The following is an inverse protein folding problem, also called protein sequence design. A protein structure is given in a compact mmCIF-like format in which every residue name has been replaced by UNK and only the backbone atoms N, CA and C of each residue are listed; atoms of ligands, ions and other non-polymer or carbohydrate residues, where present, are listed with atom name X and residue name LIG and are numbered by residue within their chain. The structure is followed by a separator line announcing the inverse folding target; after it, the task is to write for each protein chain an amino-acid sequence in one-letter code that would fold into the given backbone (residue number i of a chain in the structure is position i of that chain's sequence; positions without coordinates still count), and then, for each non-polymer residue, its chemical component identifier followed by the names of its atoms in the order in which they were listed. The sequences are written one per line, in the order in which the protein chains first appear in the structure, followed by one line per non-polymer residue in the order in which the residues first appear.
data_IF_738967817081
#
_entry.id   IF_738967817081
#
_cell.length_a   1.000
_cell.length_b   1.000
_cell.length_c   1.000
_cell.angle_alpha   90.00
_cell.angle_beta   90.00
_cell.angle_gamma   90.00
#
_symmetry.space_group_name_H-M   'P 1'
#
loop_
_entity.id
_entity.type
_entity.pdbx_description
1 polymer ?
#
# COMPACT_ATOMS: atom_id res chain seq x y z
N UNK A 1 4.76 -1.06 11.95
CA UNK A 1 3.37 -0.78 12.35
C UNK A 1 2.37 -1.91 12.59
N UNK A 2 1.98 -2.41 11.56
CA UNK A 2 0.72 -3.41 11.37
C UNK A 2 1.06 -4.86 12.18
N UNK A 3 2.38 -5.11 12.34
CA UNK A 3 2.82 -6.69 12.85
C UNK A 3 2.81 -6.64 14.39
N UNK A 4 3.52 -5.42 14.99
CA UNK A 4 2.79 -4.78 15.74
C UNK A 4 1.61 -4.94 16.67
N UNK A 5 0.46 -4.61 16.25
CA UNK A 5 -0.55 -4.55 16.27
C UNK A 5 -0.86 -6.24 16.76
N UNK A 6 -0.51 -6.89 15.39
CA UNK A 6 -1.18 -8.21 15.09
C UNK A 6 -0.48 -8.89 16.02
N UNK A 7 0.71 -8.79 16.42
CA UNK A 7 1.39 -9.46 17.87
C UNK A 7 0.58 -9.20 19.11
N UNK A 8 0.16 -7.86 19.42
CA UNK A 8 -0.66 -8.14 20.13
C UNK A 8 -2.12 -8.22 20.40
N UNK A 9 -2.46 -8.22 19.10
CA UNK A 9 -4.40 -9.26 19.32
C UNK A 9 -3.85 -10.63 19.47
N UNK A 10 -2.73 -11.11 18.75
CA UNK A 10 -2.23 -12.69 18.89
C UNK A 10 -1.44 -12.89 20.25
N UNK A 11 -1.86 -11.95 21.21
CA UNK A 11 -1.03 -11.77 22.50
C UNK A 11 0.37 -12.70 22.88
N UNK A 12 1.44 -12.05 22.08
CA UNK A 12 2.58 -13.02 21.46
C UNK A 12 3.94 -11.40 22.42
N UNK A 13 2.71 -10.38 22.39
CA UNK A 13 3.46 -9.30 23.29
C UNK A 13 2.22 -8.21 23.66
N UNK A 14 2.95 -7.33 24.98
CA UNK A 14 1.93 -6.92 25.93
C UNK A 14 1.22 -5.57 25.14
N UNK A 15 0.06 -5.14 25.07
CA UNK A 15 -0.43 -4.24 24.23
C UNK A 15 0.28 -2.93 24.20
N UNK A 16 0.86 -2.59 25.54
CA UNK A 16 1.29 -1.51 25.78
C UNK A 16 2.50 -1.28 24.99
N UNK A 17 3.15 -2.34 25.12
CA UNK A 17 5.01 -2.73 24.36
C UNK A 17 4.44 -2.48 22.71
N UNK A 18 3.12 -3.08 22.20
CA UNK A 18 3.31 -3.27 20.67
C UNK A 18 2.87 -1.36 20.30
N UNK A 19 1.74 -0.75 21.43
CA UNK A 19 1.31 1.07 21.70
C UNK A 19 2.62 1.38 21.17
N UNK A 20 3.90 1.82 22.32
CA UNK A 20 5.28 2.04 22.31
C UNK A 20 5.88 2.33 21.16
N UNK A 21 6.17 0.73 20.14
CA UNK A 21 6.49 0.92 19.23
C UNK A 21 6.07 1.39 17.76
N UNK A 22 4.68 1.28 17.78
CA UNK A 22 3.89 2.14 16.43
C UNK A 22 3.75 3.81 16.91
N UNK A 23 3.84 4.43 18.20
CA UNK A 23 4.31 5.59 18.82
C UNK A 23 5.71 5.91 18.16
N UNK A 24 6.45 5.38 18.44
CA UNK A 24 8.06 5.68 18.27
C UNK A 24 8.28 5.83 16.61
N UNK A 25 7.28 4.60 15.64
CA UNK A 25 7.09 4.87 14.37
C UNK A 25 6.43 5.68 13.90
N UNK A 26 5.61 6.65 13.87
CA UNK A 26 4.96 7.54 13.71
C UNK A 26 5.79 8.82 14.35
N UNK A 27 5.88 9.20 15.21
CA UNK A 27 6.85 10.17 15.55
C UNK A 27 8.06 10.21 14.99
N UNK A 28 9.15 9.31 14.25
CA UNK A 28 9.89 9.55 13.17
C UNK A 28 9.41 9.56 11.95
N UNK A 29 8.42 8.89 11.74
CA UNK A 29 8.00 9.31 9.93
C UNK A 29 6.91 10.72 10.19
N UNK A 30 6.87 11.33 11.26
CA UNK A 30 5.92 12.68 11.19
C UNK A 30 7.88 13.58 10.99
N UNK A 31 8.61 13.25 11.47
CA UNK A 31 9.98 14.32 11.53
C UNK A 31 10.57 13.82 10.26
N UNK A 32 10.42 12.72 9.73
CA UNK A 32 11.37 12.88 8.54
C UNK A 32 11.12 13.85 7.37
N UNK A 33 12.16 14.35 6.47
CA UNK A 33 12.19 14.96 5.20
C UNK A 33 11.40 14.02 4.12
N UNK A 34 10.45 14.96 3.15
CA UNK A 34 9.58 14.38 2.88
C UNK A 34 8.67 15.17 1.59
N UNK A 35 8.87 14.19 0.65
CA UNK A 35 8.31 15.34 -0.73
C UNK A 35 6.78 14.97 -0.76
N UNK A 36 6.39 17.11 -0.78
CA UNK A 36 4.62 17.24 -0.53
C UNK A 36 4.26 15.75 0.51
N UNK A 37 4.66 15.85 1.71
CA UNK A 37 4.69 14.91 2.70
C UNK A 37 4.34 13.34 2.30
N UNK A 38 4.67 12.90 1.11
CA UNK A 38 5.10 11.58 0.63
C UNK A 38 6.27 11.12 1.20
N UNK A 39 6.95 9.92 1.47
CA UNK A 39 7.67 9.58 2.45
C UNK A 39 8.90 9.47 1.07
N UNK A 40 10.13 9.36 1.10
CA UNK A 40 11.01 8.92 -0.07
C UNK A 40 11.29 7.45 0.39
N UNK A 41 11.39 6.87 -0.88
CA UNK A 41 11.74 5.12 -0.28
C UNK A 41 12.62 4.55 0.27
N UNK A 42 14.01 5.22 0.53
CA UNK A 42 15.12 5.11 1.43
C UNK A 42 15.57 6.37 2.09
N UNK A 43 16.02 6.08 2.89
CA UNK A 43 16.16 6.90 4.27
C UNK A 43 18.05 6.32 5.05
N UNK A 44 18.68 6.84 5.07
CA UNK A 44 19.71 6.77 6.20
C UNK A 44 19.15 6.49 7.64
N UNK A 45 19.41 5.53 8.36
CA UNK A 45 18.97 4.95 9.94
C UNK A 45 19.79 5.77 10.97
N UNK A 46 20.56 6.46 10.06
CA UNK A 46 21.31 7.24 11.48
C UNK A 46 20.85 8.66 11.18
N UNK A 47 20.90 9.54 10.58
CA UNK A 47 20.95 10.98 9.76
C UNK A 47 19.08 11.20 9.73
N UNK A 48 18.47 10.03 9.15
CA UNK A 48 17.62 10.47 8.92
C UNK A 48 17.09 10.55 7.72
N UNK A 49 18.06 11.22 6.97
CA UNK A 49 17.86 11.64 5.06
C UNK A 49 17.51 10.88 4.53
N UNK A 50 17.27 11.49 3.13
CA UNK A 50 16.53 10.47 2.20
C UNK A 50 18.28 9.97 1.57
N UNK A 51 18.38 8.58 0.92
CA UNK A 51 19.50 8.13 0.12
C UNK A 51 19.39 8.70 -1.09
N UNK A 52 18.30 8.56 -1.67
CA UNK A 52 17.57 9.09 -2.88
C UNK A 52 16.34 10.22 -2.92
N UNK A 53 16.34 11.08 -3.98
CA UNK A 53 15.29 11.46 -4.58
C UNK A 53 13.78 10.62 -4.49
N UNK A 54 14.05 8.93 -4.63
CA UNK A 54 13.13 8.19 -5.75
C UNK A 54 12.07 8.40 -4.82
N UNK A 55 10.64 8.56 -4.64
CA UNK A 55 8.91 8.15 -4.27
C UNK A 55 8.49 7.59 -5.24
N UNK A 56 7.93 6.33 -4.40
CA UNK A 56 7.21 5.19 -5.00
C UNK A 56 5.44 5.70 -4.77
N UNK A 57 4.91 5.59 -5.74
CA UNK A 57 2.98 5.73 -5.93
C UNK A 57 3.01 4.62 -4.95
N UNK A 58 2.70 2.85 -5.11
CA UNK A 58 2.51 2.31 -4.44
C UNK A 58 2.72 1.67 -2.78
N UNK A 59 3.89 2.58 -2.85
CA UNK A 59 4.84 2.71 -1.10
C UNK A 59 3.84 3.41 -0.49
N UNK A 60 3.39 4.65 -1.43
CA UNK A 60 2.80 5.81 -0.38
C UNK A 60 1.34 5.33 -0.69
N UNK A 61 1.32 4.53 -1.04
CA UNK A 61 -0.52 4.17 -0.78
C UNK A 61 -0.78 2.89 -0.07
N UNK A 62 0.33 2.20 0.08
CA UNK A 62 0.47 1.17 1.00
C UNK A 62 0.73 1.27 2.41
N UNK A 63 1.46 2.65 2.56
CA UNK A 63 1.58 3.62 4.03
C UNK A 63 0.59 4.32 4.27
N UNK A 64 -0.03 4.56 3.67
CA UNK A 64 -1.81 5.32 4.10
C UNK A 64 -2.54 4.68 4.11
N UNK A 65 -2.82 3.00 3.59
CA UNK A 65 -3.53 1.82 4.27
C UNK A 65 -3.02 1.56 5.58
N UNK A 66 -1.63 1.26 6.04
CA UNK A 66 -1.05 0.87 7.22
C UNK A 66 -1.43 2.37 7.82
N UNK A 67 -1.06 3.68 7.56
CA UNK A 67 -1.65 4.57 8.83
C UNK A 67 -3.29 4.75 8.80
N UNK A 68 -4.21 4.67 7.90
CA UNK A 68 -5.66 4.58 7.89
C UNK A 68 -5.51 3.47 8.75
N UNK A 69 -5.34 2.28 9.05
CA UNK A 69 -5.66 0.66 9.88
C UNK A 69 -4.94 1.44 11.25
N UNK A 70 -3.78 2.29 11.70
CA UNK A 70 -3.65 2.61 12.85
C UNK A 70 -3.94 3.46 13.73
N UNK A 71 -5.00 4.69 12.48
CA UNK A 71 -5.32 5.05 13.01
C UNK A 71 -6.97 4.68 13.34
N UNK A 72 -7.77 4.05 13.16
CA UNK A 72 -9.13 3.41 13.08
C UNK A 72 -9.06 2.29 14.21
N UNK A 73 -7.58 1.64 14.61
CA UNK A 73 -7.28 0.67 15.71
C UNK A 73 -6.95 1.17 17.10
N UNK A 74 -6.32 2.30 16.70
CA UNK A 74 -6.36 3.22 18.14
C UNK A 74 -7.20 4.25 18.28
N UNK A 75 -8.10 4.68 17.90
CA UNK A 75 -9.11 5.69 17.63
C UNK A 75 -9.74 6.02 18.92
N UNK A 76 -10.13 4.64 19.44
CA UNK A 76 -10.84 4.43 20.68
C UNK A 76 -9.83 3.74 21.86
N UNK A 77 -8.57 3.36 21.50
CA UNK A 77 -7.99 3.08 22.38
C UNK A 77 -6.66 4.02 22.99
N UNK A 78 -6.13 5.19 21.82
CA UNK A 78 -5.38 6.41 22.45
C UNK A 78 -5.56 7.04 21.33
N UNK A 79 -5.84 7.97 21.31
CA UNK A 79 -6.38 9.33 20.64
C UNK A 79 -5.04 9.99 20.37
N UNK A 80 -3.81 9.70 21.14
CA UNK A 80 -2.84 11.12 20.69
C UNK A 80 -1.87 9.95 19.28
N UNK A 81 -2.13 8.49 18.98
CA UNK A 81 -1.48 7.84 18.23
C UNK A 81 -2.70 7.98 17.21
N UNK A 82 -3.85 7.81 17.20
CA UNK A 82 -4.62 8.26 15.56
C UNK A 82 -4.97 9.52 15.22
N UNK A 83 -4.66 10.60 16.49
CA UNK A 83 -4.41 11.64 15.87
C UNK A 83 -3.03 12.19 15.08
N UNK A 84 -1.95 11.06 15.45
CA UNK A 84 -1.01 11.79 14.69
C UNK A 84 -0.97 10.94 13.35
N UNK A 85 -1.63 9.51 13.25
CA UNK A 85 -1.43 9.17 12.13
C UNK A 85 -2.71 9.80 10.89
N UNK A 86 -3.52 10.40 11.02
CA UNK A 86 -4.46 11.26 10.67
C UNK A 86 -3.38 12.29 10.47
N UNK A 87 -2.81 13.06 11.01
CA UNK A 87 -2.27 14.14 10.55
C UNK A 87 -1.69 13.81 9.47
N UNK A 88 -0.07 12.76 9.63
CA UNK A 88 0.27 12.39 8.53
C UNK A 88 -0.49 11.71 7.46
N UNK A 89 -1.25 11.27 7.09
CA UNK A 89 -2.60 10.93 6.37
C UNK A 89 -2.84 12.15 5.65
N UNK A 90 -2.80 12.84 6.28
CA UNK A 90 -3.77 14.24 5.54
C UNK A 90 -2.45 15.49 4.79
N UNK A 91 -1.01 15.33 5.04
CA UNK A 91 -0.21 15.88 5.08
C UNK A 91 0.40 15.51 3.35
N UNK A 92 -0.38 13.97 3.23
CA UNK A 92 0.37 12.96 1.95
C UNK A 92 -0.27 14.01 0.73
N UNK A 93 0.07 14.44 -0.59
CA UNK A 93 -0.60 14.66 -1.55
C UNK A 93 -0.35 14.00 -2.94
N UNK A 94 -1.25 12.68 -2.50
CA UNK A 94 -1.04 11.30 -3.67
C UNK A 94 -1.45 11.75 -4.88
N UNK A 95 -2.06 13.17 -5.28
CA UNK A 95 -2.93 13.37 -6.06
C UNK A 95 -1.40 13.91 -6.78
N UNK A 96 -0.20 14.20 -6.87
CA UNK A 96 1.22 14.78 -7.49
C UNK A 96 1.79 13.30 -8.14
N UNK A 97 1.33 12.35 -7.24
CA UNK A 97 1.67 11.14 -8.16
C UNK A 97 0.90 10.32 -9.47
N UNK A 98 -0.71 10.77 -9.47
CA UNK A 98 -1.74 10.87 -10.38
C UNK A 98 -1.34 11.44 -11.88
N UNK A 99 -1.50 10.98 -12.68
CA UNK A 99 -1.46 11.44 -14.02
C UNK A 99 -3.29 11.69 -14.30
N UNK A 100 -3.75 12.85 -14.55
CA UNK A 100 -4.55 12.77 -14.87
C UNK A 100 -5.48 12.73 -16.37
N UNK A 101 -4.34 12.67 -16.69
CA UNK A 101 -4.31 12.78 -18.65
C UNK A 101 -4.71 11.09 -19.11
N UNK A 102 -4.31 10.42 -18.03
CA UNK A 102 -4.08 8.63 -18.59
C UNK A 102 -5.37 8.41 -17.61
N UNK A 103 -5.32 9.30 -16.53
CA UNK A 103 -6.39 8.75 -15.29
C UNK A 103 -5.74 7.77 -14.77
N UNK A 104 -3.88 7.43 -14.50
CA UNK A 104 -2.96 6.57 -14.20
C UNK A 104 -2.46 7.24 -13.16
N UNK A 105 -1.87 6.27 -11.90
CA UNK A 105 -0.40 6.89 -11.19
C UNK A 105 0.50 6.20 -12.02
N UNK A 106 1.67 7.06 -11.80
CA UNK A 106 3.23 7.03 -12.19
C UNK A 106 3.63 6.23 -11.51
N UNK A 107 4.66 5.60 -12.08
CA UNK A 107 5.54 4.57 -11.10
C UNK A 107 5.93 5.01 -9.95
N UNK A 108 6.63 6.25 -9.89
CA UNK A 108 6.99 6.86 -9.20
C UNK A 108 7.75 8.05 -9.59
N UNK A 109 8.30 8.99 -9.08
CA UNK A 109 9.41 10.37 -9.32
C UNK A 109 10.61 9.95 -8.71
N UNK A 110 11.34 10.40 -9.61
CA UNK A 110 12.74 11.02 -9.57
C UNK A 110 13.63 11.21 -10.37
N UNK A 111 13.21 13.04 -10.04
CA UNK A 111 14.08 14.24 -11.05
C UNK A 111 12.85 14.37 -12.29
N UNK A 112 11.72 13.28 -12.28
CA UNK A 112 10.82 13.11 -13.33
C UNK A 112 9.82 11.94 -13.02
N UNK A 113 8.83 12.24 -13.62
CA UNK A 113 7.87 10.78 -13.37
C UNK A 113 8.31 9.65 -14.57
N UNK A 114 7.91 8.25 -14.11
CA UNK A 114 8.61 7.57 -14.96
C UNK A 114 7.42 6.52 -14.89
N UNK A 115 6.99 5.95 -16.19
CA UNK A 115 6.04 4.88 -16.41
C UNK A 115 4.22 5.26 -15.86
N UNK A 116 3.71 4.13 -15.98
CA UNK A 116 2.21 4.23 -15.49
C UNK A 116 2.18 3.01 -14.75
N UNK A 117 1.41 2.53 -13.47
CA UNK A 117 0.63 1.57 -13.28
C UNK A 117 -0.55 1.13 -14.10
N UNK A 118 -0.64 0.09 -14.74
CA UNK A 118 -2.16 -0.28 -15.95
C UNK A 118 -2.00 -1.45 -15.66
N UNK A 119 -2.38 -2.49 -14.39
CA UNK A 119 -2.33 -3.70 -14.40
C UNK A 119 -3.11 -4.02 -13.39
N UNK A 120 -4.46 -4.36 -13.12
CA UNK A 120 -5.49 -4.71 -12.17
C UNK A 120 -4.41 -5.65 -10.88
N UNK A 121 -4.46 -6.81 -11.56
CA UNK A 121 -3.49 -7.43 -10.71
C UNK A 121 -2.29 -6.98 -10.39
N UNK A 122 -1.96 -6.11 -9.87
CA UNK A 122 -0.58 -5.33 -9.22
C UNK A 122 -1.03 -4.64 -7.83
N UNK A 123 0.39 -4.25 -7.03
CA UNK A 123 -0.05 -3.52 -5.75
C UNK A 123 -0.59 -2.31 -5.89
N UNK A 124 -0.60 -1.74 -6.98
CA UNK A 124 -1.56 -0.54 -7.28
C UNK A 124 -2.59 -0.37 -7.39
N UNK A 125 -3.70 -1.44 -6.93
CA UNK A 125 -4.54 -2.34 -6.39
C UNK A 125 -5.45 -1.26 -5.39
N UNK A 126 -4.24 -1.65 -4.24
CA UNK A 126 -4.15 -1.02 -2.80
C UNK A 126 -4.16 0.63 -3.15
N UNK A 127 -3.46 1.08 -3.94
CA UNK A 127 -3.46 3.02 -3.86
C UNK A 127 -4.70 3.45 -4.48
N UNK A 128 -5.15 2.49 -5.62
CA UNK A 128 -6.42 2.95 -6.35
C UNK A 128 -7.88 2.88 -5.20
N UNK A 129 -7.82 2.10 -4.03
CA UNK A 129 -8.65 2.10 -3.40
C UNK A 129 -8.59 3.44 -1.98
N UNK A 130 -7.62 3.45 -1.56
CA UNK A 130 -7.36 4.63 -1.17
C UNK A 130 -7.81 5.81 -1.53
N UNK A 131 -6.78 6.01 -2.53
CA UNK A 131 -6.98 7.49 -3.65
C UNK A 131 -8.42 7.37 -3.58
N UNK A 132 -9.48 6.64 -3.99
CA UNK A 132 -10.90 6.60 -4.20
C UNK A 132 -11.47 7.19 -2.28
N UNK A 133 -10.70 6.69 -1.28
CA UNK A 133 -11.45 6.30 -0.57
C UNK A 133 -10.89 8.20 0.19
N UNK A 134 -9.70 8.69 -0.25
CA UNK A 134 -9.10 9.68 0.54
C UNK A 134 -9.84 11.22 -0.38
N UNK A 135 -10.05 10.59 -2.03
CA UNK A 135 -10.34 11.77 -2.75
C UNK A 135 -11.19 11.85 -3.57
N UNK A 136 -12.33 10.56 -3.49
CA UNK A 136 -13.33 10.64 -4.67
C UNK A 136 -13.28 10.14 -6.19
N UNK A 137 -11.90 9.71 -6.16
CA UNK A 137 -11.44 9.38 -8.03
C UNK A 137 -11.43 7.76 -8.33
N UNK A 138 -12.02 7.43 -8.87
CA UNK A 138 -12.21 6.24 -8.93
C UNK A 138 -11.45 5.61 -10.15
N UNK A 139 -11.85 6.46 -11.11
CA UNK A 139 -11.12 6.46 -12.55
C UNK A 139 -9.64 5.67 -12.93
N UNK A 140 -8.73 5.98 -11.79
CA UNK A 140 -7.60 4.86 -11.69
C UNK A 140 -8.14 3.75 -11.70
N UNK A 141 -8.99 2.58 -11.03
CA UNK A 141 -9.23 1.64 -10.81
C UNK A 141 -10.08 1.08 -12.21
N UNK A 142 -10.65 1.88 -12.73
CA UNK A 142 -11.62 1.53 -14.06
C UNK A 142 -10.47 1.44 -14.78
N UNK A 143 -9.55 2.06 -15.33
CA UNK A 143 -8.26 2.53 -16.41
C UNK A 143 -7.41 1.29 -16.16
N UNK A 144 -7.44 0.25 -15.26
CA UNK A 144 -6.24 -0.66 -14.97
C UNK A 144 -6.85 -2.02 -15.96
N UNK A 145 -6.15 -2.39 -16.99
CA UNK A 145 -6.21 -3.30 -17.87
C UNK A 145 -5.99 -4.53 -16.95
N UNK A 146 -7.11 -5.11 -17.68
CA UNK A 146 -7.58 -6.54 -16.95
C UNK A 146 -7.06 -7.86 -18.12
N UNK A 147 -6.49 -7.94 -18.38
CA UNK A 147 -5.17 -8.57 -19.46
C UNK A 147 -5.47 -10.58 -18.62
N UNK A 148 -5.62 -11.65 -19.02
CA UNK A 148 -5.78 -12.57 -18.65
C UNK A 148 -4.95 -13.50 -19.38
N UNK A 149 -4.77 -14.85 -18.66
CA UNK A 149 -4.51 -16.44 -19.14
C UNK A 149 -5.74 -17.26 -19.00
N UNK A 150 -5.71 -18.34 -19.43
CA UNK A 150 -6.57 -19.88 -19.33
C UNK A 150 -6.08 -20.31 -18.05
N UNK A 151 -4.78 -20.45 -17.71
CA UNK A 151 -4.00 -21.08 -16.56
C UNK A 151 -5.01 -21.24 -15.70
N UNK A 152 -5.67 -21.87 -15.05
CA UNK A 152 -6.01 -22.25 -13.61
C UNK A 152 -7.82 -21.50 -14.06
N UNK A 153 -8.19 -21.76 -15.20
CA UNK A 153 -9.13 -20.83 -16.34
C UNK A 153 -9.21 -19.04 -16.35
N UNK A 154 -10.01 -18.48 -15.71
CA UNK A 154 -9.59 -17.10 -16.15
C UNK A 154 -8.59 -16.23 -14.82
N UNK A 155 -7.58 -16.35 -15.17
CA UNK A 155 -6.35 -15.73 -14.54
C UNK A 155 -5.88 -13.92 -15.09
N UNK A 156 -6.20 -13.23 -14.23
CA UNK A 156 -5.57 -11.78 -14.10
C UNK A 156 -3.84 -12.26 -14.54
N UNK A 157 -3.76 -11.12 -15.50
CA UNK A 157 -1.77 -11.23 -15.39
C UNK A 157 -1.44 -9.86 -14.69
N UNK A 158 -0.02 -10.22 -14.24
CA UNK A 158 1.02 -9.02 -13.03
C UNK A 158 2.08 -9.11 -14.38
N UNK A 159 2.70 -7.60 -14.29
CA UNK A 159 4.24 -7.66 -14.89
C UNK A 159 5.16 -8.74 -14.00
N UNK A 160 5.08 -8.80 -12.95
CA UNK A 160 6.20 -9.84 -12.90
C UNK A 160 5.53 -11.48 -12.39
N UNK A 161 4.37 -11.84 -12.70
CA UNK A 161 3.71 -12.72 -12.07
C UNK A 161 4.59 -13.01 -10.41
N UNK A 162 4.84 -12.24 -9.81
CA UNK A 162 5.09 -12.97 -8.02
C UNK A 162 3.96 -13.00 -7.34
N UNK A 163 3.64 -13.17 -6.69
CA UNK A 163 2.60 -13.82 -5.88
C UNK A 163 2.08 -12.68 -4.78
N UNK A 164 3.19 -11.31 -4.56
CA UNK A 164 3.06 -10.58 -3.91
C UNK A 164 2.34 -9.78 -4.36
N UNK A 165 2.08 -9.25 -6.09
CA UNK A 165 1.36 -8.70 -6.56
C UNK A 165 -0.15 -8.58 -6.84
N UNK A 166 -0.63 -9.83 -6.70
CA UNK A 166 -2.10 -10.50 -6.92
C UNK A 166 -2.31 -10.40 -4.98
N UNK A 167 -1.67 -10.54 -4.26
CA UNK A 167 -1.86 -11.26 -2.66
C UNK A 167 -1.85 -10.23 -1.79
N UNK A 168 -0.78 -8.99 -2.19
CA UNK A 168 -0.68 -8.12 -1.30
C UNK A 168 -2.27 -7.07 -0.69
N UNK A 169 -2.66 -6.96 -2.11
CA UNK A 169 -3.79 -5.99 -1.68
C UNK A 169 -5.41 -7.00 -0.96
N UNK A 170 -4.98 -8.46 -1.01
CA UNK A 170 -6.01 -9.40 -0.16
C UNK A 170 -6.02 -9.29 1.40
N UNK A 171 -4.61 -8.83 1.25
CA UNK A 171 -4.63 -9.00 3.34
C UNK A 171 -5.53 -7.93 3.49
N UNK A 172 -5.66 -6.80 3.21
CA UNK A 172 -6.85 -5.52 3.34
C UNK A 172 -7.87 -5.53 2.67
N UNK A 173 -8.23 -5.72 1.49
CA UNK A 173 -9.61 -5.43 1.01
C UNK A 173 -9.85 -7.20 0.46
N UNK A 174 -10.21 -8.37 0.79
CA UNK A 174 -10.78 -9.28 0.60
C UNK A 174 -11.37 -8.91 -0.67
N UNK A 175 -11.11 -10.25 -1.84
CA UNK A 175 -12.10 -10.15 -2.86
C UNK A 175 -12.97 -10.84 -2.38
N UNK A 176 -14.31 -10.99 -3.03
CA UNK A 176 -15.54 -11.38 -3.13
C UNK A 176 -15.37 -12.82 -3.80
N UNK A 177 -15.75 -13.88 -2.76
CA UNK A 177 -15.14 -15.39 -2.98
C UNK A 177 -15.89 -15.50 -4.38
N UNK A 178 -15.66 -16.45 -5.06
CA UNK A 178 -15.27 -16.66 -6.91
C UNK A 178 -15.57 -15.69 -7.65
N UNK A 179 -15.13 -14.53 -7.39
CA UNK A 179 -14.80 -13.41 -8.28
C UNK A 179 -13.49 -13.57 -9.12
N UNK A 180 -13.25 -12.55 -10.27
CA UNK A 180 -11.93 -12.85 -10.88
C UNK A 180 -10.57 -12.66 -9.98
N UNK A 181 -11.02 -11.17 -9.08
CA UNK A 181 -9.70 -11.51 -8.36
C UNK A 181 -9.44 -12.42 -7.30
N UNK A 182 -10.44 -12.70 -6.67
CA UNK A 182 -10.29 -13.97 -6.01
C UNK A 182 -9.75 -15.44 -6.45
N UNK A 183 -10.20 -15.52 -7.99
CA UNK A 183 -9.59 -17.01 -8.55
C UNK A 183 -8.39 -16.34 -8.75
N UNK A 184 -7.66 -14.82 -9.68
CA UNK A 184 -6.53 -14.48 -9.69
C UNK A 184 -5.36 -14.59 -8.45
N UNK A 185 -5.92 -14.14 -7.05
CA UNK A 185 -5.36 -14.32 -5.91
C UNK A 185 -4.77 -15.96 -5.79
N UNK A 186 -5.54 -16.96 -5.66
CA UNK A 186 -5.63 -18.25 -5.33
C UNK A 186 -4.35 -19.22 -6.57
N UNK A 187 -5.16 -18.41 -7.87
CA UNK A 187 -4.44 -19.22 -9.01
C UNK A 187 -2.66 -18.73 -8.91
N UNK A 188 -2.47 -17.51 -8.43
CA UNK A 188 -1.38 -16.85 -8.57
C UNK A 188 -0.47 -18.00 -7.30
N UNK A 189 -1.06 -18.22 -6.16
CA UNK A 189 -0.52 -18.76 -5.43
C UNK A 189 -0.32 -20.53 -5.49
N UNK A 190 -0.94 -20.64 -6.13
CA UNK A 190 -1.35 -22.27 -7.11
C UNK A 190 -0.09 -22.37 -7.68
N UNK A 191 -0.35 -21.30 -8.51
CA UNK A 191 0.99 -21.97 -9.53
C UNK A 191 2.44 -21.75 -9.01
N UNK A 192 2.73 -20.93 -8.11
CA UNK A 192 3.72 -20.89 -7.65
C UNK A 192 4.23 -21.30 -6.55
N UNK A 193 3.38 -22.16 -6.19
CA UNK A 193 4.07 -23.48 -5.34
C UNK A 193 4.49 -24.47 -5.85
N UNK A 194 4.16 -24.45 -7.17
CA UNK A 194 4.41 -25.75 -8.42
C UNK A 194 5.74 -25.54 -8.57
N UNK A 195 5.95 -24.03 -8.97
CA UNK A 195 7.19 -23.78 -9.95
C UNK A 195 8.48 -23.77 -8.63
N UNK A 196 8.68 -24.82 -8.15
CA UNK A 196 9.47 -24.99 -6.91
C UNK A 196 10.22 -25.93 -7.44
N UNK A 197 9.90 -26.83 -8.70
CA UNK A 197 10.86 -27.81 -9.43
C UNK A 197 11.41 -27.73 -10.02
#
# INVERSE_FOLDING_TARGET
MLAHISAAELKLIAFDEAKEKVLKTLKIVDCLPKWYGICYNWYDIVSLKPTNGFVSSVDAGNFSVCLLLVSAYFRQKDRSISDLADKIINQQELRRLYDESKERFFIGFDNGFCGHYDMLCSESRMLSFVFMALYGHPEHYYSLNKEYTPIGGNTLLSWGGTAFEALLSELFFPSPEHSLLFQTAFNHAFVQSKSKT
#
